data_IF_697580560141
#
_entry.id   IF_697580560141
#
_cell.length_a   1.000
_cell.length_b   1.000
_cell.length_c   1.000
_cell.angle_alpha   90.00
_cell.angle_beta   90.00
_cell.angle_gamma   90.00
#
_symmetry.space_group_name_H-M   'P 1'
#
loop_
_entity.id
_entity.type
_entity.pdbx_description
1 polymer ?
#
# COMPACT_ATOMS: atom_id res chain seq x y z
N UNK A 1 9.74 6.25 26.27
CA UNK A 1 8.27 7.20 27.00
C UNK A 1 7.43 7.36 25.68
N UNK A 2 6.02 6.59 25.49
CA UNK A 2 4.77 6.71 24.18
C UNK A 2 4.84 8.61 24.24
N UNK A 3 5.24 9.04 23.01
CA UNK A 3 5.22 10.19 22.54
C UNK A 3 3.67 10.64 22.22
N UNK A 4 2.88 11.39 23.07
CA UNK A 4 1.34 11.48 22.71
C UNK A 4 1.63 12.69 21.11
N UNK A 5 0.27 12.20 20.05
CA UNK A 5 0.12 12.63 19.59
C UNK A 5 -0.24 14.29 19.01
N UNK A 6 0.62 14.70 18.33
CA UNK A 6 0.12 16.58 18.29
C UNK A 6 -0.35 16.76 16.97
N UNK A 7 -0.41 17.74 16.80
CA UNK A 7 -1.23 19.02 15.13
C UNK A 7 0.06 18.52 14.31
N UNK A 8 -0.18 18.43 12.80
CA UNK A 8 0.74 18.06 12.30
C UNK A 8 1.65 16.99 11.51
N UNK A 9 1.67 15.93 13.22
CA UNK A 9 2.29 14.64 12.35
C UNK A 9 1.57 13.91 11.86
N UNK A 10 2.44 12.91 10.96
CA UNK A 10 2.25 11.95 10.04
C UNK A 10 1.91 10.72 10.50
N UNK A 11 0.75 10.37 10.35
CA UNK A 11 0.75 8.82 10.86
C UNK A 11 0.94 7.93 9.57
N UNK A 12 1.71 6.98 9.64
CA UNK A 12 1.93 5.91 8.38
C UNK A 12 1.39 4.87 8.99
N UNK A 13 0.18 3.92 8.27
CA UNK A 13 -0.57 3.03 8.68
C UNK A 13 -0.36 1.90 7.75
N UNK A 14 -0.33 0.43 8.05
CA UNK A 14 -0.34 -0.62 7.05
C UNK A 14 -1.47 -0.91 6.55
N UNK A 15 -1.76 -1.15 5.74
CA UNK A 15 -3.02 -1.58 4.33
C UNK A 15 -3.73 -2.51 5.36
N UNK A 16 -2.57 -3.33 5.79
CA UNK A 16 -3.09 -4.86 6.46
C UNK A 16 -4.24 -4.40 7.61
N UNK A 17 -3.71 -3.85 8.60
CA UNK A 17 -4.40 -3.17 9.78
C UNK A 17 -6.68 -3.05 9.04
N UNK A 18 -6.03 -1.96 7.92
CA UNK A 18 -7.85 -1.43 6.96
C UNK A 18 -7.88 -2.68 6.49
N UNK A 19 -7.36 -3.10 5.72
CA UNK A 19 -7.86 -4.32 5.15
C UNK A 19 -8.91 -5.39 6.16
N UNK A 20 -8.34 -5.30 6.97
CA UNK A 20 -9.06 -6.23 8.20
C UNK A 20 -10.06 -5.88 8.49
N UNK A 21 -10.05 -4.43 8.76
CA UNK A 21 -11.11 -3.92 9.74
C UNK A 21 -12.64 -3.53 8.56
N UNK A 22 -12.34 -3.88 7.36
CA UNK A 22 -12.93 -3.50 5.81
C UNK A 22 -13.54 -4.73 5.49
N UNK A 23 -12.79 -6.05 6.11
CA UNK A 23 -13.34 -7.43 6.01
C UNK A 23 -13.32 -7.39 4.59
N UNK A 24 -11.79 -6.93 3.78
CA UNK A 24 -11.16 -7.15 3.14
C UNK A 24 -10.15 -8.52 2.92
N UNK A 25 -10.67 -9.79 3.76
CA UNK A 25 -10.22 -10.91 3.33
C UNK A 25 -10.85 -12.23 2.99
N UNK A 26 -9.96 -12.48 1.94
CA UNK A 26 -10.74 -13.80 1.41
C UNK A 26 -9.92 -15.47 1.98
N UNK A 27 -10.45 -16.10 1.27
CA UNK A 27 -10.57 -17.55 1.88
C UNK A 27 -10.08 -17.91 -0.44
N UNK A 28 -8.68 -18.39 -0.60
CA UNK A 28 -8.72 -18.76 -2.19
C UNK A 28 -9.10 -19.98 -2.01
N UNK A 29 -9.74 -20.92 -1.19
CA UNK A 29 -10.42 -22.46 -1.44
C UNK A 29 -11.92 -22.08 -2.21
N UNK A 30 -12.54 -20.95 -1.28
CA UNK A 30 -14.10 -20.90 -1.92
C UNK A 30 -14.09 -19.99 -3.68
N UNK A 31 -12.96 -20.38 -4.18
CA UNK A 31 -12.81 -19.11 -5.47
C UNK A 31 -12.21 -20.39 -6.11
N UNK A 32 -13.43 -21.02 -7.19
CA UNK A 32 -12.96 -21.68 -8.56
C UNK A 32 -12.28 -20.73 -9.33
N UNK A 33 -11.02 -21.52 -9.82
CA UNK A 33 -10.34 -20.94 -11.13
C UNK A 33 -10.20 -20.75 -12.48
N UNK A 34 -10.06 -19.69 -12.90
CA UNK A 34 -10.56 -19.56 -14.11
C UNK A 34 -9.25 -20.55 -15.04
N UNK A 35 -9.37 -20.41 -16.31
CA UNK A 35 -8.13 -20.93 -17.65
C UNK A 35 -6.71 -20.66 -17.25
N UNK A 36 -7.03 -18.76 -17.47
CA UNK A 36 -5.58 -18.16 -16.81
C UNK A 36 -4.83 -18.17 -16.02
N UNK A 37 -5.66 -18.13 -14.27
CA UNK A 37 -5.35 -18.62 -13.29
C UNK A 37 -4.47 -19.94 -13.07
N UNK A 38 -5.22 -20.76 -14.02
CA UNK A 38 -4.24 -22.16 -13.89
C UNK A 38 -3.00 -22.44 -14.72
N UNK A 39 -2.96 -21.56 -15.78
CA UNK A 39 -1.83 -21.53 -16.60
C UNK A 39 -0.65 -20.74 -15.49
N UNK A 40 -1.19 -19.58 -14.92
CA UNK A 40 -0.04 -18.85 -13.81
C UNK A 40 0.25 -19.89 -12.84
N UNK A 41 -0.89 -20.42 -12.51
CA UNK A 41 -0.12 -21.48 -11.14
C UNK A 41 0.69 -22.70 -11.68
N UNK A 42 0.83 -23.29 -12.79
CA UNK A 42 1.83 -23.92 -13.73
C UNK A 42 2.92 -23.24 -13.63
N UNK A 43 3.03 -22.07 -13.70
CA UNK A 43 5.07 -21.51 -13.96
C UNK A 43 5.05 -20.72 -12.58
N UNK A 44 4.41 -20.62 -11.40
CA UNK A 44 4.78 -20.36 -10.46
C UNK A 44 4.52 -21.67 -8.95
N UNK A 45 4.13 -20.65 -7.84
CA UNK A 45 4.58 -21.82 -6.42
C UNK A 45 3.30 -21.89 -5.51
N UNK A 46 2.54 -20.64 -6.21
CA UNK A 46 0.96 -20.95 -5.30
C UNK A 46 -0.02 -21.47 -6.75
N UNK A 47 -1.38 -22.01 -5.54
CA UNK A 47 -2.64 -22.35 -6.28
C UNK A 47 -3.24 -21.36 -7.40
N UNK A 48 -3.85 -21.95 -8.09
CA UNK A 48 -4.26 -21.57 -9.47
C UNK A 48 -5.91 -20.49 -8.45
N UNK A 49 -6.36 -21.29 -7.28
CA UNK A 49 -7.14 -20.35 -6.85
C UNK A 49 -6.95 -18.71 -6.14
N UNK A 50 -5.46 -18.80 -6.02
CA UNK A 50 -4.62 -17.77 -5.26
C UNK A 50 -4.67 -16.53 -6.68
N UNK A 51 -4.16 -17.29 -7.61
CA UNK A 51 -4.23 -16.32 -8.94
C UNK A 51 -5.45 -15.88 -9.12
N UNK A 52 -6.43 -17.06 -9.34
CA UNK A 52 -7.77 -16.43 -9.73
C UNK A 52 -8.27 -14.82 -8.54
N UNK A 53 -7.88 -14.82 -7.42
CA UNK A 53 -8.10 -13.62 -6.68
C UNK A 53 -6.95 -12.46 -7.10
N UNK A 54 -6.01 -12.83 -7.32
CA UNK A 54 -5.01 -11.92 -8.24
C UNK A 54 -6.23 -11.18 -9.38
N UNK A 55 -6.46 -12.06 -10.19
CA UNK A 55 -6.81 -11.78 -11.43
C UNK A 55 -8.45 -10.78 -11.32
N UNK A 56 -9.09 -11.37 -10.05
CA UNK A 56 -9.94 -10.39 -10.03
C UNK A 56 -10.05 -9.31 -9.25
N UNK A 57 -8.54 -8.77 -8.78
CA UNK A 57 -8.57 -7.22 -8.16
C UNK A 57 -7.39 -6.75 -9.16
N UNK A 58 -7.09 -7.17 -10.32
CA UNK A 58 -6.21 -6.92 -11.31
C UNK A 58 -7.40 -6.31 -12.59
N UNK A 59 -6.80 -5.30 -12.98
CA UNK A 59 -7.65 -4.37 -13.88
C UNK A 59 -6.95 -4.78 -15.64
N UNK A 60 -6.01 -5.24 -15.01
CA UNK A 60 -4.95 -5.75 -16.73
C UNK A 60 -3.57 -6.87 -15.95
N UNK A 61 -3.01 -7.62 -16.62
CA UNK A 61 -1.54 -8.07 -16.19
C UNK A 61 -0.49 -7.63 -17.14
N UNK A 62 0.13 -6.96 -16.68
CA UNK A 62 1.26 -5.72 -17.56
C UNK A 62 2.20 -6.77 -17.58
N UNK A 63 2.61 -8.08 -16.51
CA UNK A 63 3.64 -8.75 -16.61
C UNK A 63 3.65 -9.97 -16.33
N UNK A 64 3.91 -11.01 -16.79
CA UNK A 64 3.60 -12.79 -16.38
C UNK A 64 4.94 -13.34 -16.40
N UNK A 65 5.96 -13.73 -15.48
CA UNK A 65 6.83 -14.50 -15.36
C UNK A 65 7.15 -15.36 -14.08
N UNK A 66 7.58 -16.40 -14.25
CA UNK A 66 7.91 -17.61 -13.34
C UNK A 66 7.22 -17.40 -11.99
N UNK A 67 5.45 -17.30 -12.75
CA UNK A 67 4.32 -17.01 -11.64
C UNK A 67 4.11 -15.95 -10.83
N UNK A 68 4.52 -14.69 -11.13
CA UNK A 68 4.64 -13.50 -10.75
C UNK A 68 4.14 -12.42 -11.49
N UNK A 69 2.93 -12.12 -11.16
CA UNK A 69 1.74 -11.55 -11.89
C UNK A 69 2.20 -10.07 -11.67
N UNK A 70 2.83 -9.08 -12.46
CA UNK A 70 2.41 -7.59 -12.45
C UNK A 70 1.63 -7.21 -13.05
N UNK A 71 0.18 -6.84 -12.35
CA UNK A 71 -0.93 -6.13 -12.59
C UNK A 71 -1.26 -4.61 -12.29
N UNK A 72 -1.91 -4.31 -12.90
CA UNK A 72 -2.44 -2.95 -12.44
C UNK A 72 -3.75 -3.12 -11.91
N UNK A 73 -4.00 -2.96 -10.78
CA UNK A 73 -4.87 -2.62 -9.90
C UNK A 73 -6.06 -2.19 -10.50
N UNK A 74 -6.95 -2.15 -9.96
CA UNK A 74 -8.54 -1.61 -9.74
C UNK A 74 -8.69 -0.08 -9.41
N UNK A 75 -7.13 0.23 -8.91
CA UNK A 75 -7.53 1.86 -8.06
C UNK A 75 -6.03 2.10 -8.93
N UNK A 76 -5.64 1.58 -9.78
CA UNK A 76 -4.21 2.21 -10.47
C UNK A 76 -3.15 2.05 -10.22
N UNK A 77 -2.50 1.05 -9.20
CA UNK A 77 -1.35 0.51 -8.47
C UNK A 77 -0.40 -0.77 -9.68
N UNK A 78 0.50 -0.52 -10.16
CA UNK A 78 1.46 -1.45 -10.49
C UNK A 78 1.81 -1.85 -9.37
N UNK A 79 1.40 -2.92 -9.50
CA UNK A 79 2.62 -3.76 -7.97
C UNK A 79 2.43 -5.60 -8.30
N UNK A 80 2.79 -6.13 -7.46
CA UNK A 80 2.94 -7.68 -7.94
C UNK A 80 1.25 -7.99 -7.38
N UNK A 81 1.18 -8.98 -7.78
CA UNK A 81 -0.05 -9.92 -7.52
C UNK A 81 -1.22 -8.86 -6.75
N UNK A 82 -1.75 -7.55 -7.89
CA UNK A 82 -2.49 -7.11 -7.14
C UNK A 82 -2.60 -6.65 -5.89
N UNK A 83 -1.84 -6.44 -4.87
CA UNK A 83 -1.64 -6.38 -3.72
C UNK A 83 -1.93 -7.46 -2.51
N UNK A 84 -2.29 -8.31 -3.18
CA UNK A 84 -2.73 -9.62 -2.42
C UNK A 84 -1.81 -10.27 -1.47
N UNK A 85 -2.17 -9.95 -0.29
CA UNK A 85 -1.07 -10.49 0.34
C UNK A 85 -1.28 -11.48 1.57
N UNK A 86 -0.73 -12.91 1.46
CA UNK A 86 -0.77 -14.05 2.34
C UNK A 86 0.02 -14.11 3.59
N UNK A 87 0.43 -13.30 4.06
CA UNK A 87 1.37 -12.99 5.04
C UNK A 87 0.68 -12.30 6.63
N UNK A 88 0.74 -12.65 7.49
CA UNK A 88 0.48 -11.75 8.53
C UNK A 88 -1.22 -12.17 8.45
N UNK A 89 -2.09 -13.47 8.25
CA UNK A 89 -3.44 -13.44 8.06
C UNK A 89 -3.62 -14.93 8.52
N UNK A 90 -4.28 -15.59 9.36
CA UNK A 90 -4.66 -16.78 9.68
C UNK A 90 -3.59 -18.04 9.27
N UNK A 91 -2.56 -18.15 8.97
CA UNK A 91 -1.30 -18.75 8.98
C UNK A 91 -1.05 -19.19 7.40
N UNK A 92 -1.53 -18.38 6.47
CA UNK A 92 -1.44 -18.43 5.12
C UNK A 92 -2.94 -18.89 4.55
N UNK A 93 -3.85 -19.13 5.28
CA UNK A 93 -4.91 -19.70 4.90
C UNK A 93 -5.88 -18.91 4.13
N UNK A 94 -5.95 -17.62 4.65
CA UNK A 94 -7.03 -16.34 3.89
C UNK A 94 -5.62 -15.41 3.64
N UNK A 95 -6.46 -14.50 2.29
CA UNK A 95 -5.30 -13.61 2.08
C UNK A 95 -6.18 -12.10 2.28
N UNK A 96 -5.41 -11.32 2.29
CA UNK A 96 -5.59 -9.79 2.22
C UNK A 96 -5.34 -9.36 0.81
N UNK A 97 -6.76 -8.54 0.43
CA UNK A 97 -7.07 -7.97 -0.53
C UNK A 97 -6.56 -5.86 -0.47
N UNK A 98 -6.12 -5.09 -1.12
CA UNK A 98 -6.63 -4.18 -0.74
C UNK A 98 -7.44 -3.44 -0.29
N UNK A 99 -7.74 -2.29 0.44
CA UNK A 99 -8.39 -1.26 0.70
C UNK A 99 -9.49 -0.93 -0.49
N UNK A 100 -10.89 -1.07 -0.98
CA UNK A 100 -11.39 -0.55 -1.75
C UNK A 100 -11.50 0.61 -2.15
N UNK A 101 -10.85 1.94 -1.47
CA UNK A 101 -10.89 2.77 -1.23
C UNK A 101 -9.81 3.61 -0.35
N UNK A 102 -8.65 3.03 -0.15
CA UNK A 102 -7.77 3.83 0.64
C UNK A 102 -7.29 4.99 1.19
N UNK A 103 -7.65 6.10 0.16
CA UNK A 103 -8.24 7.87 0.55
C UNK A 103 -9.09 7.78 1.18
N UNK A 104 -10.30 7.26 0.89
CA UNK A 104 -11.40 7.18 1.67
C UNK A 104 -11.44 6.57 3.36
N UNK A 105 -10.33 5.47 3.40
CA UNK A 105 -10.10 4.96 4.71
C UNK A 105 -9.05 5.73 5.25
N UNK A 106 -8.18 6.37 4.78
CA UNK A 106 -7.53 7.43 5.04
C UNK A 106 -8.05 8.75 5.76
N UNK A 107 -9.05 9.31 5.12
CA UNK A 107 -9.86 10.33 5.40
C UNK A 107 -10.92 10.04 6.57
N UNK A 108 -10.91 8.69 6.83
CA UNK A 108 -12.26 8.15 7.81
C UNK A 108 -11.45 8.33 9.42
N UNK A 109 -10.14 7.70 8.74
CA UNK A 109 -9.37 7.32 9.85
C UNK A 109 -8.98 8.70 10.80
N UNK A 110 -8.78 9.80 9.61
CA UNK A 110 -7.95 10.79 9.85
C UNK A 110 -9.44 11.77 11.22
N UNK A 111 -10.48 11.46 10.19
CA UNK A 111 -11.42 12.29 10.95
C UNK A 111 -11.83 11.83 12.39
N UNK A 112 -12.33 10.21 12.50
CA UNK A 112 -11.97 9.21 14.04
C UNK A 112 -11.07 10.01 15.05
N UNK A 113 -9.34 10.30 14.52
CA UNK A 113 -8.36 10.17 15.39
C UNK A 113 -9.02 12.08 15.98
N UNK A 114 -9.33 13.10 14.99
CA UNK A 114 -9.72 14.38 15.09
C UNK A 114 -10.46 14.37 16.70
N UNK A 115 -11.71 13.39 16.15
CA UNK A 115 -12.74 13.44 17.20
C UNK A 115 -12.37 12.71 18.57
N UNK A 116 -11.81 12.22 18.51
CA UNK A 116 -11.19 11.60 19.41
C UNK A 116 -10.16 12.12 20.77
N UNK A 117 -9.12 12.50 19.73
CA UNK A 117 -8.14 13.00 20.71
C UNK A 117 -7.79 14.91 20.34
N UNK A 118 -8.68 15.22 19.92
CA UNK A 118 -8.84 16.79 19.20
C UNK A 118 -7.91 16.89 18.23
N UNK A 119 -6.73 15.93 17.84
CA UNK A 119 -5.48 17.15 17.23
C UNK A 119 -5.76 16.63 15.60
N UNK A 120 -5.09 17.65 15.14
CA UNK A 120 -5.25 17.59 13.23
C UNK A 120 -3.82 16.71 12.71
N UNK A 121 -3.83 16.09 12.21
CA UNK A 121 -3.38 15.34 11.89
C UNK A 121 -3.05 14.59 10.01
N UNK A 122 -1.91 14.13 9.60
CA UNK A 122 -1.75 13.61 7.99
C UNK A 122 -2.37 11.84 8.40
N UNK A 123 -2.60 11.43 7.50
CA UNK A 123 -2.88 9.87 7.65
C UNK A 123 -2.61 8.86 5.62
N UNK A 124 -1.01 8.52 6.35
CA UNK A 124 -1.16 7.73 5.22
C UNK A 124 -1.14 6.18 5.06
N UNK A 125 -2.02 5.70 3.86
CA UNK A 125 -1.77 3.87 4.11
C UNK A 125 -1.08 3.77 3.05
N UNK A 126 0.06 2.46 4.03
CA UNK A 126 1.00 2.10 3.02
C UNK A 126 1.15 0.83 2.90
N UNK A 127 1.49 0.30 2.05
CA UNK A 127 1.64 -1.21 1.57
C UNK A 127 3.13 -1.34 1.06
N UNK A 128 3.45 -2.70 1.11
CA UNK A 128 5.44 -2.44 0.47
C UNK A 128 5.57 -3.59 -0.92
N UNK A 129 5.59 -2.72 -2.07
CA UNK A 129 6.03 -2.70 -3.32
C UNK A 129 7.13 -3.42 -3.56
N UNK A 130 7.72 -4.03 -4.58
CA UNK A 130 9.12 -3.67 -5.57
C UNK A 130 9.04 -2.86 -6.18
N UNK A 131 10.09 -2.28 -7.01
CA UNK A 131 10.41 -1.47 -7.85
C UNK A 131 11.03 -2.05 -9.16
N UNK A 132 11.08 -1.15 -10.31
CA UNK A 132 12.06 -1.59 -11.37
C UNK A 132 13.26 -1.35 -11.16
N UNK A 133 14.16 -1.72 -11.67
CA UNK A 133 15.98 -2.10 -11.51
C UNK A 133 16.50 -2.16 -10.74
N UNK A 134 15.66 -2.63 -9.36
CA UNK A 134 16.46 -2.43 -7.87
C UNK A 134 15.84 -3.46 -7.41
N UNK A 135 16.47 -4.29 -6.43
CA UNK A 135 16.34 -5.12 -5.52
C UNK A 135 15.79 -4.64 -4.21
N UNK A 136 14.79 -5.84 -3.41
CA UNK A 136 14.15 -5.29 -2.44
C UNK A 136 13.08 -4.89 -2.50
N UNK A 137 12.47 -4.76 -1.47
CA UNK A 137 11.15 -3.85 -1.00
C UNK A 137 10.97 -2.61 -0.57
N UNK A 138 9.86 -1.63 -0.80
CA UNK A 138 10.01 -0.39 0.09
C UNK A 138 8.46 -0.35 0.09
N UNK A 139 7.87 0.43 1.45
CA UNK A 139 6.77 1.27 1.68
C UNK A 139 6.12 1.94 0.69
N UNK A 140 5.21 1.72 0.21
CA UNK A 140 4.77 2.68 -0.97
C UNK A 140 3.39 3.40 -0.24
N UNK A 141 3.07 4.87 -0.64
CA UNK A 141 1.43 5.05 0.14
C UNK A 141 0.19 5.14 -0.80
N UNK A 142 -0.76 4.34 -1.41
CA UNK A 142 -1.67 3.54 -1.62
C UNK A 142 -2.91 4.70 -1.40
N UNK A 143 -3.37 5.01 -0.08
CA UNK A 143 -4.10 6.16 0.46
C UNK A 143 -3.33 6.99 1.31
N UNK A 144 -3.74 8.29 1.09
CA UNK A 144 -3.76 9.70 1.88
C UNK A 144 -4.67 10.47 1.93
N UNK A 145 -4.47 11.60 3.60
CA UNK A 145 -5.33 12.27 4.05
C UNK A 145 -4.87 13.42 4.51
N UNK A 146 -4.82 14.50 4.22
CA UNK A 146 -4.64 16.01 5.28
C UNK A 146 -3.10 16.02 4.68
N UNK A 147 -2.60 15.87 3.76
CA UNK A 147 -1.09 16.09 3.26
C UNK A 147 -0.89 15.89 2.07
N UNK A 148 -0.70 16.83 1.26
CA UNK A 148 -0.31 16.89 -0.19
C UNK A 148 0.22 15.79 -0.93
N UNK A 149 0.18 15.01 -1.48
CA UNK A 149 1.38 13.60 -1.64
C UNK A 149 2.15 14.03 -2.28
N UNK A 150 2.45 14.82 -3.02
CA UNK A 150 3.66 15.97 -3.92
C UNK A 150 4.08 17.08 -3.58
N UNK A 151 5.18 17.24 -3.08
CA UNK A 151 5.91 18.95 -2.88
C UNK A 151 5.99 19.07 -4.67
N UNK A 152 5.84 19.70 -5.09
CA UNK A 152 5.68 20.64 -5.97
C UNK A 152 6.81 21.37 -6.18
N UNK A 153 8.12 21.47 -6.58
CA UNK A 153 9.28 22.77 -6.43
C UNK A 153 9.32 23.19 -7.76
N UNK A 154 8.43 23.02 -8.96
CA UNK A 154 8.89 23.21 -10.53
C UNK A 154 7.93 24.85 -10.28
N UNK A 155 9.00 25.65 -11.10
CA UNK A 155 8.86 27.33 -10.89
C UNK A 155 9.30 27.85 -9.73
N UNK A 156 9.95 26.97 -8.57
CA UNK A 156 10.70 27.93 -7.68
C UNK A 156 12.24 27.78 -7.76
N UNK A 157 12.64 29.18 -7.66
CA UNK A 157 14.27 29.53 -7.73
C UNK A 157 14.99 28.26 -6.49
N UNK A 158 16.15 27.98 -7.17
CA UNK A 158 16.81 27.20 -6.35
C UNK A 158 18.04 28.20 -5.40
N UNK A 159 18.53 27.78 -4.24
CA UNK A 159 19.43 28.91 -3.66
C UNK A 159 21.02 29.78 -4.48
N UNK A 160 20.52 29.15 -5.68
CA UNK A 160 21.44 30.09 -6.72
C UNK A 160 20.50 30.74 -7.64
N UNK A 161 19.32 31.05 -7.70
CA UNK A 161 18.38 31.55 -8.26
C UNK A 161 18.02 30.98 -9.76
N UNK A 162 18.60 29.40 -9.90
CA UNK A 162 18.06 28.59 -11.20
C UNK A 162 16.40 28.29 -10.87
N UNK A 163 15.49 28.58 -11.56
CA UNK A 163 14.09 28.04 -11.63
C UNK A 163 13.87 26.74 -12.10
N UNK A 164 13.80 25.98 -11.02
CA UNK A 164 13.62 24.78 -11.36
C UNK A 164 12.50 24.14 -12.00
N UNK A 165 12.21 23.15 -13.46
CA UNK A 165 11.41 22.81 -14.38
C UNK A 165 10.03 21.72 -14.25
N UNK A 166 10.97 21.15 -12.96
CA UNK A 166 10.44 19.47 -13.15
C UNK A 166 10.93 19.37 -11.57
N UNK A 167 10.58 19.13 -10.51
CA UNK A 167 11.02 18.70 -9.62
C UNK A 167 9.81 18.46 -8.68
N UNK A 168 8.79 17.29 -8.70
CA UNK A 168 7.83 17.06 -7.77
C UNK A 168 8.29 15.67 -7.18
N UNK A 169 8.14 15.76 -5.71
CA UNK A 169 8.79 15.28 -4.63
C UNK A 169 7.62 14.40 -4.17
N UNK A 170 7.35 13.03 -4.28
CA UNK A 170 6.42 12.24 -3.75
C UNK A 170 6.79 11.92 -2.38
N UNK A 171 6.35 13.35 -1.36
CA UNK A 171 6.76 13.42 -0.04
C UNK A 171 6.01 12.10 0.68
N UNK A 172 4.94 11.23 0.24
CA UNK A 172 3.95 10.50 0.85
C UNK A 172 4.47 9.19 0.98
N UNK A 173 5.50 9.22 -0.52
CA UNK A 173 5.95 7.74 -0.53
C UNK A 173 7.35 7.71 0.33
N UNK A 174 7.65 8.83 0.03
CA UNK A 174 9.16 8.95 1.42
C UNK A 174 8.61 8.77 2.80
N UNK A 175 7.65 9.45 3.23
CA UNK A 175 7.02 9.03 4.26
C UNK A 175 6.38 7.88 4.42
N UNK A 176 6.10 6.95 4.13
CA UNK A 176 5.76 5.51 3.87
C UNK A 176 6.74 4.73 4.27
N UNK A 177 8.06 5.22 2.80
CA UNK A 177 9.22 4.12 2.87
C UNK A 177 10.20 4.49 4.30
N UNK A 178 10.26 5.47 4.91
CA UNK A 178 10.52 5.90 6.27
C UNK A 178 10.02 5.01 7.66
N UNK A 179 9.03 4.90 7.34
CA UNK A 179 7.78 4.37 8.63
C UNK A 179 8.36 2.78 8.91
N UNK A 180 8.81 2.18 7.78
CA UNK A 180 9.31 0.82 7.52
C UNK A 180 10.55 0.15 8.80
N UNK A 181 11.35 1.20 8.79
CA UNK A 181 12.48 1.34 9.93
C UNK A 181 12.03 1.55 11.19
N UNK A 182 10.96 1.42 11.80
CA UNK A 182 10.06 1.76 13.33
C UNK A 182 9.19 0.73 12.92
N UNK A 183 8.37 0.44 11.84
CA UNK A 183 7.13 -0.06 11.67
C UNK A 183 8.07 -1.93 11.59
N UNK A 184 9.01 -2.44 11.43
CA UNK A 184 9.40 -3.70 11.03
C UNK A 184 8.32 -4.87 10.72
N UNK A 185 8.53 -5.47 9.62
CA UNK A 185 7.67 -6.15 9.01
C UNK A 185 7.29 -7.54 9.96
N UNK A 186 7.61 -8.04 10.81
CA UNK A 186 7.59 -8.98 11.92
C UNK A 186 7.26 -8.39 13.29
N UNK A 187 7.72 -7.02 12.98
CA UNK A 187 7.47 -6.67 14.85
C UNK A 187 6.38 -6.26 15.30
N UNK A 188 4.68 -6.48 14.41
CA UNK A 188 3.44 -6.12 14.99
C UNK A 188 3.05 -5.03 15.07
N UNK A 189 4.12 -3.76 14.41
CA UNK A 189 4.07 -2.67 14.87
C UNK A 189 3.03 -2.11 13.51
N UNK A 190 1.68 -1.69 13.52
CA UNK A 190 0.93 -1.33 12.38
C UNK A 190 0.59 0.09 12.04
N UNK A 191 1.45 0.73 13.10
CA UNK A 191 1.32 1.79 13.14
C UNK A 191 2.37 3.21 13.40
N UNK A 192 2.73 3.95 12.46
CA UNK A 192 4.32 4.84 12.76
C UNK A 192 4.18 6.23 13.02
N UNK A 193 4.19 7.56 13.55
CA UNK A 193 4.49 8.38 13.64
C UNK A 193 5.86 9.04 13.16
N UNK A 194 5.37 10.06 12.31
CA UNK A 194 6.86 10.83 11.52
C UNK A 194 6.26 12.12 11.91
#
# INVERSE_FOLDING_TARGET
EQQPLADHDGLVVTQKIISKAEDRIVDPEDIEPSHMARMAAAQGHKDASYYEVVLRESRRIVKMDRGVLVTETHHGLICANSGVDESNVAGGRTVTLLPVDPDASARALRAAIRERAGVDVAVIISDTFGRAWREGQVNVAIGVAGIAPLADYANQPDAYGYVMHASNIAVADELASAAELVMGKVDAVPVAIV
#
